data_IF_254078330838
#
_entry.id   IF_254078330838
#
_cell.length_a   1.000
_cell.length_b   1.000
_cell.length_c   1.000
_cell.angle_alpha   90.00
_cell.angle_beta   90.00
_cell.angle_gamma   90.00
#
_symmetry.space_group_name_H-M   'P 1'
#
loop_
_entity.id
_entity.type
_entity.pdbx_description
1 polymer ?
#
# COMPACT_ATOMS: atom_id res chain seq x y z
N UNK A 1 0.84 0.40 -0.69
CA UNK A 1 1.66 -0.67 -0.01
C UNK A 1 0.09 -1.04 0.73
N UNK A 2 -0.17 -1.09 1.94
CA UNK A 2 -0.78 -1.40 2.78
C UNK A 2 -2.70 -1.12 1.88
N UNK A 3 -2.96 -0.71 1.14
CA UNK A 3 -4.57 -0.53 0.19
C UNK A 3 -4.26 -1.78 -1.21
N UNK A 4 -3.41 -2.25 -1.11
CA UNK A 4 -3.00 -2.88 -2.36
C UNK A 4 -3.67 -4.55 -1.98
N UNK A 5 -3.98 -5.56 -2.82
CA UNK A 5 -3.89 -6.85 -2.79
C UNK A 5 -2.97 -7.60 -2.82
N UNK A 6 -2.60 -8.60 -2.42
CA UNK A 6 -1.78 -9.66 -2.22
C UNK A 6 -0.56 -9.58 -0.79
N UNK A 7 0.07 -10.06 -0.92
CA UNK A 7 1.35 -9.75 0.00
C UNK A 7 1.98 -8.53 0.12
N UNK A 8 2.24 -7.69 1.16
CA UNK A 8 3.05 -6.41 1.11
C UNK A 8 4.52 -7.19 2.04
N UNK A 9 5.19 -5.90 1.65
CA UNK A 9 6.63 -6.15 2.28
C UNK A 9 7.00 -4.79 2.84
N UNK A 10 7.55 -4.52 3.98
CA UNK A 10 7.91 -3.21 4.49
C UNK A 10 9.12 -3.25 4.90
N UNK A 11 9.99 -2.28 4.30
CA UNK A 11 11.58 -2.55 4.64
C UNK A 11 11.61 -1.91 6.10
N UNK A 12 12.09 -2.28 6.98
CA UNK A 12 13.07 -2.07 8.11
C UNK A 12 13.05 -0.42 8.25
N UNK A 13 12.61 0.09 9.43
CA UNK A 13 13.03 1.43 9.56
C UNK A 13 12.29 2.98 8.69
N UNK A 14 11.27 2.05 7.51
CA UNK A 14 10.79 2.84 6.35
C UNK A 14 9.11 2.71 7.29
N UNK A 15 9.19 2.48 8.51
CA UNK A 15 7.89 2.67 9.15
C UNK A 15 8.24 4.12 10.06
N UNK A 16 9.84 4.64 10.02
CA UNK A 16 9.93 5.61 11.15
C UNK A 16 10.68 6.50 9.99
N UNK A 17 10.76 6.58 9.14
CA UNK A 17 11.82 7.31 8.42
C UNK A 17 13.10 7.03 8.20
N UNK A 18 13.70 6.26 8.20
CA UNK A 18 15.07 5.92 8.29
C UNK A 18 15.46 6.26 6.88
N UNK A 19 16.59 6.88 6.97
CA UNK A 19 17.34 7.73 5.82
C UNK A 19 18.73 6.38 5.41
N UNK A 20 19.23 6.75 4.23
CA UNK A 20 20.88 6.55 3.95
C UNK A 20 21.74 7.83 3.07
N UNK A 21 21.27 8.80 3.51
CA UNK A 21 21.15 10.01 3.02
C UNK A 21 21.88 10.09 1.64
N UNK A 22 20.61 9.56 0.89
CA UNK A 22 20.74 9.64 -0.49
C UNK A 22 21.44 8.29 -1.18
N UNK A 23 22.29 7.38 -0.91
CA UNK A 23 22.58 6.04 -0.94
C UNK A 23 21.32 4.93 -0.98
N UNK A 24 21.41 4.62 -2.41
CA UNK A 24 20.85 3.81 -2.84
C UNK A 24 21.41 2.56 -2.66
N UNK A 25 22.17 2.23 -2.64
CA UNK A 25 23.60 1.30 -2.44
C UNK A 25 24.40 0.85 -1.24
N UNK A 26 23.87 0.58 -0.38
CA UNK A 26 24.81 0.70 0.91
C UNK A 26 25.14 -0.25 1.39
N UNK A 27 25.52 -1.48 0.68
CA UNK A 27 25.78 -2.90 0.34
C UNK A 27 27.16 -2.96 1.53
N UNK A 28 28.20 -1.72 1.69
CA UNK A 28 29.23 -2.17 2.10
C UNK A 28 29.68 -1.41 3.44
N UNK A 29 28.25 -0.29 3.93
CA UNK A 29 28.13 0.27 4.50
C UNK A 29 28.07 -0.48 6.02
N UNK A 30 29.06 -1.03 6.83
CA UNK A 30 28.45 -1.15 8.54
C UNK A 30 28.84 -0.59 9.27
N UNK A 31 27.72 1.18 9.13
CA UNK A 31 27.57 2.09 9.89
C UNK A 31 26.79 2.83 10.10
N UNK A 32 26.40 4.32 10.41
CA UNK A 32 25.51 4.90 10.71
C UNK A 32 24.73 5.23 9.63
N UNK A 33 25.01 4.65 8.59
CA UNK A 33 24.38 5.17 7.18
C UNK A 33 22.98 4.03 6.57
N UNK A 34 24.00 3.03 7.41
CA UNK A 34 22.86 1.68 7.21
C UNK A 34 21.82 1.74 8.46
N UNK A 35 22.60 1.80 9.66
CA UNK A 35 21.70 0.80 11.07
C UNK A 35 20.30 1.46 11.31
N UNK A 36 19.71 1.07 12.11
CA UNK A 36 18.14 1.50 12.73
C UNK A 36 18.84 3.02 13.52
N UNK A 37 18.85 3.71 13.23
CA UNK A 37 18.79 5.36 14.38
C UNK A 37 16.65 5.13 15.30
N UNK A 38 17.29 4.43 16.08
CA UNK A 38 16.01 3.98 17.45
C UNK A 38 16.14 5.84 17.89
N UNK A 39 16.52 6.50 18.21
CA UNK A 39 16.67 7.51 18.91
C UNK A 39 16.34 8.37 18.28
N UNK A 40 16.17 8.95 16.78
CA UNK A 40 16.22 9.74 15.80
C UNK A 40 14.80 9.42 15.15
N UNK A 41 13.90 8.34 15.67
CA UNK A 41 12.76 7.62 15.02
C UNK A 41 11.39 8.64 15.07
N UNK A 42 10.85 9.01 13.96
CA UNK A 42 9.43 9.83 13.68
C UNK A 42 8.34 8.70 13.98
N UNK A 43 8.15 8.78 15.66
CA UNK A 43 7.14 7.97 16.41
C UNK A 43 5.80 8.62 15.77
N UNK A 44 5.04 9.39 14.97
CA UNK A 44 4.31 9.88 14.22
C UNK A 44 4.04 8.62 13.04
N UNK A 45 5.04 9.07 12.40
CA UNK A 45 4.82 8.09 11.19
C UNK A 45 4.98 6.56 11.68
N UNK A 46 5.70 6.13 12.42
CA UNK A 46 5.39 4.97 13.18
C UNK A 46 4.25 4.27 13.74
N UNK A 47 3.32 5.23 14.52
CA UNK A 47 2.09 5.02 14.84
C UNK A 47 1.32 5.09 13.62
N UNK A 48 1.29 6.11 12.39
CA UNK A 48 0.51 5.85 11.35
C UNK A 48 0.98 4.53 10.58
N UNK A 49 2.07 3.93 10.26
CA UNK A 49 2.51 2.78 9.47
C UNK A 49 1.68 1.69 10.28
N UNK A 50 1.62 1.72 11.67
CA UNK A 50 1.61 0.17 12.26
C UNK A 50 -0.18 0.62 12.52
N UNK A 51 -1.09 2.06 12.32
CA UNK A 51 -2.21 1.86 12.26
C UNK A 51 -2.87 1.06 10.91
N UNK A 52 -1.87 1.19 9.83
CA UNK A 52 -2.76 1.07 8.27
C UNK A 52 -2.36 -0.64 7.88
N UNK A 53 -1.34 -0.58 9.13
CA UNK A 53 -1.10 -2.48 9.14
C UNK A 53 -2.10 -2.93 10.07
N UNK A 54 -3.18 -2.33 11.02
CA UNK A 54 -3.87 -2.94 11.40
C UNK A 54 -5.45 -2.69 10.92
N UNK A 55 -5.39 -1.61 9.85
CA UNK A 55 -6.24 -1.17 9.08
C UNK A 55 -6.10 -2.98 8.04
N UNK A 56 -5.47 -2.73 7.34
CA UNK A 56 -5.14 -3.86 6.48
C UNK A 56 -5.68 -5.00 6.98
N UNK A 57 -4.92 -5.30 8.13
CA UNK A 57 -5.56 -7.05 8.94
C UNK A 57 -7.02 -7.08 9.30
N UNK A 58 -7.75 -6.04 9.34
CA UNK A 58 -8.98 -5.89 9.90
C UNK A 58 -9.73 -6.09 8.42
N UNK A 59 -9.17 -5.46 6.78
CA UNK A 59 -10.41 -5.44 6.32
C UNK A 59 -9.84 -6.31 4.94
N UNK A 60 -10.66 -7.51 5.20
CA UNK A 60 -9.92 -8.54 4.33
C UNK A 60 -10.27 -8.26 2.44
N UNK A 61 -10.39 -7.59 2.37
CA UNK A 61 -10.50 -7.00 1.22
C UNK A 61 -9.12 -6.61 0.21
N UNK A 62 -8.55 -6.25 1.52
CA UNK A 62 -7.10 -5.80 1.24
C UNK A 62 -6.13 -6.45 1.51
N UNK A 63 -6.26 -7.78 2.15
CA UNK A 63 -5.29 -9.03 2.57
C UNK A 63 -5.63 -10.13 1.27
N UNK A 64 -6.54 -10.58 0.72
CA UNK A 64 -7.13 -11.25 -0.27
C UNK A 64 -6.09 -11.65 -1.10
N UNK A 65 -5.54 -12.84 -2.02
CA UNK A 65 -4.97 -12.69 -2.69
C UNK A 65 -5.02 -13.22 -3.56
N UNK A 66 -6.22 -13.26 -4.17
CA UNK A 66 -6.92 -13.67 -5.28
C UNK A 66 -7.58 -12.50 -6.34
N UNK A 67 -7.39 -12.88 -8.04
CA UNK A 67 -8.02 -11.80 -8.74
C UNK A 67 -9.35 -11.46 -8.15
N UNK A 68 -9.70 -10.05 -8.67
CA UNK A 68 -10.89 -9.39 -8.70
C UNK A 68 -11.48 -9.72 -9.72
N UNK A 69 -12.81 -10.12 -9.87
CA UNK A 69 -13.60 -10.49 -11.02
C UNK A 69 -14.33 -9.25 -11.73
N UNK A 70 -14.71 -8.59 -10.81
CA UNK A 70 -15.61 -7.14 -10.64
C UNK A 70 -17.34 -7.90 -10.55
N UNK A 71 -17.18 -8.96 -10.45
CA UNK A 71 -18.54 -10.00 -10.44
C UNK A 71 -19.15 -9.55 -9.05
N UNK A 72 -20.46 -10.14 -9.16
CA UNK A 72 -20.80 -10.13 -7.71
C UNK A 72 -20.93 -11.43 -6.84
N UNK A 73 -20.37 -10.65 -5.36
CA UNK A 73 -20.01 -11.45 -4.33
C UNK A 73 -21.30 -12.31 -4.10
N UNK A 74 -21.77 -13.75 -4.29
CA UNK A 74 -23.05 -14.51 -4.07
C UNK A 74 -24.45 -13.62 -4.39
N UNK A 75 -24.60 -13.63 -2.80
CA UNK A 75 -26.31 -12.94 -2.78
C UNK A 75 -26.56 -11.61 -3.08
N UNK A 76 -25.60 -10.99 -2.55
CA UNK A 76 -25.40 -9.48 -2.20
C UNK A 76 -25.57 -8.71 -3.31
N UNK A 77 -25.42 -9.01 -4.93
CA UNK A 77 -25.66 -8.36 -5.48
C UNK A 77 -24.48 -7.34 -5.76
N UNK A 78 -24.01 -7.14 -5.30
CA UNK A 78 -22.81 -6.41 -5.18
C UNK A 78 -20.96 -6.55 -5.81
N UNK A 79 -20.71 -5.75 -6.64
CA UNK A 79 -19.29 -6.95 -7.31
C UNK A 79 -17.86 -6.77 -6.57
N UNK A 80 -16.69 -7.28 -6.59
CA UNK A 80 -16.33 -7.61 -5.34
C UNK A 80 -15.11 -6.12 -6.13
N UNK A 81 -14.95 -5.54 -7.28
CA UNK A 81 -14.80 -4.57 -7.44
C UNK A 81 -15.19 -3.49 -8.00
N UNK A 82 -15.41 -2.10 -7.87
CA UNK A 82 -15.92 -1.45 -8.86
C UNK A 82 -14.50 -0.42 -9.27
N UNK A 83 -14.70 -0.07 -10.28
CA UNK A 83 -13.53 0.74 -10.60
C UNK A 83 -14.06 2.34 -11.09
N UNK A 84 -14.31 3.40 -10.01
CA UNK A 84 -15.28 4.99 -10.39
C UNK A 84 -14.57 5.96 -11.16
N UNK A 85 -15.23 7.19 -11.95
CA UNK A 85 -14.63 8.31 -12.55
C UNK A 85 -14.48 8.97 -11.25
N UNK A 86 -14.24 10.08 -11.35
CA UNK A 86 -14.30 11.35 -10.44
C UNK A 86 -15.49 12.12 -9.80
N UNK A 87 -16.43 11.60 -10.95
CA UNK A 87 -18.54 11.92 -10.77
C UNK A 87 -18.78 10.72 -9.74
N UNK A 88 -17.83 9.49 -9.78
CA UNK A 88 -18.55 8.62 -9.26
C UNK A 88 -19.17 7.29 -9.96
N UNK A 89 -19.08 7.91 -11.31
CA UNK A 89 -19.48 6.35 -12.22
C UNK A 89 -19.01 5.62 -12.77
N UNK A 90 -19.05 4.23 -13.11
CA UNK A 90 -18.34 3.51 -13.47
C UNK A 90 -17.54 3.47 -14.56
N UNK A 91 -15.93 3.75 -14.25
CA UNK A 91 -15.26 3.56 -15.25
C UNK A 91 -15.77 2.51 -16.76
N UNK A 92 -15.97 3.43 -17.97
CA UNK A 92 -16.33 2.82 -18.94
C UNK A 92 -14.98 2.18 -20.16
N UNK A 93 -14.94 1.11 -20.90
CA UNK A 93 -13.93 0.72 -21.60
C UNK A 93 -13.02 1.90 -22.47
N UNK A 94 -14.40 2.51 -22.63
CA UNK A 94 -13.01 4.20 -23.51
C UNK A 94 -12.57 4.76 -22.53
N UNK A 95 -12.94 4.93 -21.37
CA UNK A 95 -12.21 5.73 -19.99
C UNK A 95 -10.64 4.94 -19.83
N UNK A 96 -10.66 3.85 -19.81
CA UNK A 96 -9.70 3.10 -19.55
C UNK A 96 -8.31 3.12 -20.73
N UNK A 97 -8.91 3.62 -21.91
CA UNK A 97 -8.17 3.64 -22.62
C UNK A 97 -7.73 4.98 -23.30
N UNK A 98 -8.01 5.91 -22.40
CA UNK A 98 -8.15 7.44 -22.78
C UNK A 98 -6.68 7.88 -22.49
N UNK A 99 -5.80 7.97 -23.37
CA UNK A 99 -4.46 8.96 -22.82
C UNK A 99 -4.48 9.88 -22.73
N UNK A 100 -5.62 10.77 -22.64
CA UNK A 100 -5.80 12.29 -22.42
C UNK A 100 -6.60 12.67 -20.64
N UNK A 101 -6.24 11.52 -20.39
CA UNK A 101 -6.80 11.49 -18.57
C UNK A 101 -5.60 11.17 -17.99
#
# INVERSE_FOLDING_TARGET
LFASRGTIMLTAGDEFGRTQQGNNNAYAQDNAITWLDWTGRDQALERYASALAALRQAVPALSDTRFLAGEPVEASGVPDVAWLTETGEPLAETDWNDSSR
#
